data_IF_453711462051
#
_entry.id   IF_453711462051
#
_cell.length_a   1.000
_cell.length_b   1.000
_cell.length_c   1.000
_cell.angle_alpha   90.00
_cell.angle_beta   90.00
_cell.angle_gamma   90.00
#
_symmetry.space_group_name_H-M   'P 1'
#
loop_
_entity.id
_entity.type
_entity.pdbx_description
1 polymer ?
#
# COMPACT_ATOMS: atom_id res chain seq x y z
N UNK A 1 7.82 -52.72 -66.01
CA UNK A 1 7.62 -53.00 -64.88
C UNK A 1 7.29 -51.86 -63.45
N UNK A 2 6.80 -51.79 -62.73
CA UNK A 2 6.59 -51.09 -61.63
C UNK A 2 7.56 -49.81 -61.17
N UNK A 3 6.39 -48.63 -61.19
CA UNK A 3 6.75 -47.47 -60.39
C UNK A 3 7.03 -47.69 -58.84
N UNK A 4 8.08 -46.12 -58.84
CA UNK A 4 7.72 -45.90 -57.58
C UNK A 4 8.58 -44.22 -58.15
N UNK A 5 7.80 -43.02 -58.12
CA UNK A 5 8.19 -41.85 -57.55
C UNK A 5 8.14 -41.52 -55.70
N UNK A 6 8.90 -41.03 -55.59
CA UNK A 6 9.24 -40.57 -53.88
C UNK A 6 9.43 -39.18 -53.88
N UNK A 7 8.18 -38.25 -53.27
CA UNK A 7 8.18 -37.08 -53.08
C UNK A 7 9.07 -36.64 -52.16
N UNK A 8 9.86 -35.78 -52.14
CA UNK A 8 10.52 -34.93 -50.85
C UNK A 8 9.14 -34.06 -49.79
N UNK A 9 9.22 -34.81 -48.64
CA UNK A 9 9.05 -33.59 -47.42
C UNK A 9 9.67 -33.62 -46.49
N UNK A 10 10.09 -31.89 -46.45
CA UNK A 10 10.84 -31.35 -45.34
C UNK A 10 10.17 -31.54 -44.46
N UNK A 11 10.87 -31.69 -42.95
CA UNK A 11 10.35 -31.60 -41.82
C UNK A 11 11.52 -30.76 -41.13
N UNK A 12 11.13 -29.64 -40.07
CA UNK A 12 12.00 -28.43 -40.01
C UNK A 12 11.53 -28.98 -38.46
N UNK A 13 12.65 -29.61 -37.64
CA UNK A 13 12.64 -29.84 -36.63
C UNK A 13 13.48 -28.57 -35.44
N UNK A 14 12.36 -27.51 -34.53
CA UNK A 14 12.95 -26.64 -33.86
C UNK A 14 13.17 -27.05 -33.02
N UNK A 15 14.86 -26.91 -32.30
CA UNK A 15 15.99 -26.98 -31.26
C UNK A 15 14.95 -25.82 -30.14
N UNK A 16 14.20 -26.31 -29.09
CA UNK A 16 14.19 -25.88 -27.90
C UNK A 16 14.53 -26.68 -26.47
N UNK A 17 15.36 -26.08 -25.82
CA UNK A 17 16.27 -26.39 -24.83
C UNK A 17 15.21 -25.76 -23.70
N UNK A 18 14.81 -26.66 -22.96
CA UNK A 18 13.69 -26.12 -22.00
C UNK A 18 14.68 -26.76 -20.64
N UNK A 19 15.71 -26.62 -20.25
CA UNK A 19 15.94 -26.99 -18.71
C UNK A 19 14.73 -26.52 -17.79
N UNK A 20 13.95 -27.28 -17.36
CA UNK A 20 13.25 -27.45 -16.35
C UNK A 20 13.38 -27.28 -14.88
N UNK A 21 13.80 -26.25 -14.38
CA UNK A 21 14.13 -26.23 -12.58
C UNK A 21 12.49 -26.43 -12.23
N UNK A 22 12.64 -27.81 -11.78
CA UNK A 22 11.84 -28.12 -10.69
C UNK A 22 11.97 -27.23 -9.10
N UNK A 23 10.72 -26.05 -9.28
CA UNK A 23 10.39 -25.22 -7.86
C UNK A 23 9.86 -26.48 -7.23
N UNK A 24 10.48 -26.75 -5.78
CA UNK A 24 9.71 -27.50 -4.72
C UNK A 24 8.64 -27.33 -4.77
N UNK A 25 7.35 -28.11 -4.41
CA UNK A 25 6.36 -27.90 -4.35
C UNK A 25 5.76 -28.00 -2.85
N UNK A 26 6.05 -27.21 -1.89
CA UNK A 26 5.75 -27.68 -0.60
C UNK A 26 4.26 -27.10 -0.69
N UNK A 27 3.42 -27.98 -0.02
CA UNK A 27 1.82 -27.78 -0.45
C UNK A 27 1.32 -26.80 0.41
N UNK A 28 1.77 -25.19 0.15
CA UNK A 28 0.81 -24.18 0.78
C UNK A 28 -0.26 -24.19 -0.48
N UNK A 29 -1.35 -23.24 -0.09
CA UNK A 29 -2.33 -22.85 -1.07
C UNK A 29 -1.35 -21.57 -1.95
N UNK A 30 -0.89 -21.63 -3.36
CA UNK A 30 0.03 -20.78 -3.82
C UNK A 30 -0.80 -19.48 -4.25
N UNK A 31 -0.01 -18.27 -3.56
CA UNK A 31 -0.72 -16.61 -3.68
C UNK A 31 -0.65 -16.28 -5.36
N UNK A 32 -2.14 -16.46 -6.21
CA UNK A 32 -2.29 -16.13 -7.39
C UNK A 32 -2.03 -14.37 -7.11
N UNK A 33 -1.23 -13.72 -8.55
CA UNK A 33 -1.23 -13.20 -8.13
C UNK A 33 -1.85 -12.16 -9.39
N UNK A 34 -2.25 -12.84 -10.24
CA UNK A 34 -2.72 -12.31 -11.44
C UNK A 34 -3.81 -11.66 -11.70
N UNK A 35 -4.60 -10.82 -12.39
CA UNK A 35 -5.81 -10.37 -12.27
C UNK A 35 -5.72 -9.40 -13.73
N UNK A 36 -6.65 -10.12 -14.51
CA UNK A 36 -6.73 -10.24 -16.34
C UNK A 36 -5.05 -9.85 -16.79
N UNK A 37 -4.96 -8.66 -17.08
CA UNK A 37 -3.40 -8.87 -18.02
C UNK A 37 -2.30 -7.78 -16.25
N UNK A 38 -2.99 -7.29 -15.49
CA UNK A 38 -2.46 -7.45 -14.26
C UNK A 38 -1.56 -8.09 -13.60
N UNK A 39 -0.46 -8.27 -13.14
CA UNK A 39 0.16 -9.19 -11.88
C UNK A 39 0.54 -8.04 -10.70
N UNK A 40 0.20 -8.77 -9.34
CA UNK A 40 0.38 -7.23 -8.00
C UNK A 40 1.71 -7.92 -7.79
N UNK A 41 2.21 -7.19 -6.98
CA UNK A 41 3.35 -7.46 -6.07
C UNK A 41 2.90 -8.71 -4.91
N UNK A 42 3.57 -9.94 -4.48
CA UNK A 42 3.65 -10.19 -3.31
C UNK A 42 3.72 -8.93 -2.11
N UNK A 43 3.02 -9.13 -0.84
CA UNK A 43 2.26 -10.16 -0.24
C UNK A 43 0.85 -10.56 -0.79
N UNK A 44 0.38 -9.19 -2.21
CA UNK A 44 -1.11 -8.77 -2.54
C UNK A 44 -1.38 -10.14 -3.64
N UNK A 45 -2.45 -10.28 -3.38
CA UNK A 45 -3.04 -11.01 -4.52
C UNK A 45 -4.85 -11.70 -4.35
N UNK A 46 -4.86 -12.60 -5.21
CA UNK A 46 -6.48 -12.90 -5.61
C UNK A 46 -7.00 -14.16 -5.20
N UNK A 47 -6.09 -15.04 -4.08
CA UNK A 47 -6.27 -16.40 -3.99
C UNK A 47 -6.09 -16.36 -2.20
N UNK A 48 -7.13 -17.50 -1.44
CA UNK A 48 -6.58 -17.50 -0.11
C UNK A 48 -5.19 -17.68 0.49
N UNK A 49 -4.43 -18.39 -0.46
CA UNK A 49 -2.80 -18.41 -0.17
C UNK A 49 -1.81 -17.03 -0.21
N UNK A 50 -2.73 -15.57 -0.30
CA UNK A 50 -2.06 -14.21 -0.21
C UNK A 50 -2.49 -13.66 1.41
N UNK A 51 -1.41 -13.50 2.06
CA UNK A 51 -1.11 -12.34 2.72
C UNK A 51 -2.06 -11.77 3.04
N UNK A 52 -2.01 -10.55 1.60
CA UNK A 52 -3.02 -9.17 1.53
C UNK A 52 -4.14 -10.00 0.43
N UNK A 53 -5.25 -10.34 1.10
CA UNK A 53 -6.32 -10.45 -0.36
C UNK A 53 -6.75 -9.56 -0.81
N UNK A 54 -7.23 -9.59 -2.34
CA UNK A 54 -7.53 -8.31 -2.99
C UNK A 54 -9.10 -9.09 -3.95
N UNK A 55 -9.27 -8.17 -4.45
CA UNK A 55 -10.96 -8.58 -5.91
C UNK A 55 -10.26 -8.06 -6.64
N UNK A 56 -10.56 -9.33 -7.51
CA UNK A 56 -10.04 -8.65 -9.19
C UNK A 56 -11.52 -8.40 -9.97
N UNK A 57 -11.43 -7.44 -10.58
CA UNK A 57 -12.32 -6.63 -12.07
C UNK A 57 -11.53 -7.04 -12.74
N UNK A 58 -12.10 -8.47 -13.29
CA UNK A 58 -11.54 -8.87 -14.57
C UNK A 58 -11.59 -7.95 -15.84
N UNK A 59 -12.53 -7.77 -15.57
CA UNK A 59 -12.98 -6.67 -16.87
C UNK A 59 -12.18 -5.36 -17.31
N UNK A 60 -11.58 -5.05 -16.54
CA UNK A 60 -10.50 -3.86 -16.66
C UNK A 60 -9.23 -4.16 -15.85
N UNK A 61 -9.05 -5.53 -15.57
CA UNK A 61 -7.70 -5.85 -15.07
C UNK A 61 -7.21 -5.04 -13.62
N UNK A 62 -8.72 -4.77 -12.68
CA UNK A 62 -7.96 -3.80 -11.71
C UNK A 62 -8.10 -4.20 -10.49
N UNK A 63 -6.88 -3.99 -9.51
CA UNK A 63 -7.15 -5.09 -8.48
C UNK A 63 -8.26 -3.98 -7.28
N UNK A 64 -8.30 -4.53 -6.34
CA UNK A 64 -9.33 -3.75 -5.48
C UNK A 64 -9.07 -4.21 -4.00
N UNK A 65 -8.82 -3.78 -2.88
CA UNK A 65 -8.25 -3.54 -1.62
C UNK A 65 -10.21 -3.59 -1.52
N UNK A 66 -9.80 -4.59 0.07
CA UNK A 66 -10.84 -4.97 1.22
C UNK A 66 -12.25 -5.08 0.63
N UNK A 67 -13.39 -4.94 1.26
CA UNK A 67 -14.18 -5.19 1.41
C UNK A 67 -14.90 -4.41 0.69
N UNK A 68 -14.98 -3.30 0.88
CA UNK A 68 -15.45 -1.91 0.83
C UNK A 68 -15.30 -1.28 -0.59
N UNK A 69 -14.64 -2.00 -1.46
CA UNK A 69 -14.31 -1.81 -2.98
C UNK A 69 -13.75 -0.82 -3.33
N UNK A 70 -11.71 -0.63 -2.70
CA UNK A 70 -11.31 0.56 -2.92
C UNK A 70 -10.35 -0.09 -4.06
N UNK A 71 -9.98 1.01 -4.97
CA UNK A 71 -9.07 0.81 -5.96
C UNK A 71 -7.34 1.38 -5.67
N UNK A 72 -6.86 0.09 -6.51
CA UNK A 72 -5.49 -0.03 -5.86
C UNK A 72 -4.35 1.05 -7.30
N UNK A 73 -4.42 2.39 -7.26
CA UNK A 73 -3.54 2.67 -8.19
C UNK A 73 -2.05 2.43 -8.63
N UNK A 74 -1.16 2.02 -7.09
CA UNK A 74 0.74 2.06 -7.39
C UNK A 74 0.88 1.15 -6.18
N UNK A 75 1.84 0.45 -6.58
CA UNK A 75 2.88 -0.13 -5.67
C UNK A 75 4.11 0.18 -5.09
N UNK A 76 4.82 0.51 -4.05
CA UNK A 76 5.17 0.69 -3.93
C UNK A 76 6.90 -0.35 -2.87
N UNK A 77 7.38 -1.86 -3.39
CA UNK A 77 8.06 -2.48 -2.83
C UNK A 77 9.31 -1.40 -1.72
N UNK A 78 9.96 -0.60 -2.27
CA UNK A 78 10.72 0.36 -1.53
C UNK A 78 10.14 0.72 -0.22
N UNK A 79 9.40 1.27 -0.28
CA UNK A 79 8.73 2.25 0.89
C UNK A 79 7.35 0.55 1.35
N UNK A 80 7.81 0.08 0.85
CA UNK A 80 6.49 -1.03 1.44
C UNK A 80 4.96 -0.28 2.06
N UNK A 81 4.63 0.63 -0.01
CA UNK A 81 3.41 1.10 0.83
C UNK A 81 2.33 0.82 -0.73
N UNK A 82 1.13 1.06 -0.32
CA UNK A 82 0.80 0.97 -1.84
C UNK A 82 -0.16 2.71 -1.75
N UNK A 83 -1.09 3.02 -3.00
CA UNK A 83 -1.54 4.27 -2.98
C UNK A 83 -3.18 3.49 -4.02
N UNK A 84 -3.82 4.11 -3.00
CA UNK A 84 -5.66 3.74 -2.96
C UNK A 84 -6.37 5.18 -3.45
N UNK A 85 -7.23 4.81 -4.02
CA UNK A 85 -8.54 5.69 -4.18
C UNK A 85 -9.35 6.12 -3.33
N UNK A 86 -8.90 7.64 -2.54
CA UNK A 86 -10.70 7.84 -1.53
C UNK A 86 -11.33 9.28 -1.53
N UNK A 87 -11.87 8.72 -2.97
CA UNK A 87 -12.53 10.40 -3.87
C UNK A 87 -13.44 10.93 -2.60
N UNK A 88 -13.52 12.24 -3.04
CA UNK A 88 -14.49 12.66 -2.36
C UNK A 88 -16.36 12.22 -2.15
N UNK A 89 -16.27 12.14 -0.57
CA UNK A 89 -17.64 11.84 -0.42
C UNK A 89 -18.52 12.80 0.55
N UNK A 90 -19.60 13.14 0.38
CA UNK A 90 -19.95 13.88 1.22
C UNK A 90 -20.86 13.21 2.38
N UNK A 91 -21.40 12.06 2.29
CA UNK A 91 -22.07 10.66 2.76
C UNK A 91 -21.34 9.59 3.47
N UNK A 92 -19.85 9.65 3.28
CA UNK A 92 -18.55 8.52 3.93
C UNK A 92 -18.33 9.13 5.27
N UNK A 93 -19.59 8.00 5.99
CA UNK A 93 -19.03 8.32 7.54
C UNK A 93 -17.84 7.71 7.71
N UNK A 94 -17.03 8.15 8.99
CA UNK A 94 -15.64 8.49 9.27
C UNK A 94 -14.86 6.53 9.55
N UNK A 95 -16.66 5.77 10.39
CA UNK A 95 -16.27 4.80 10.32
C UNK A 95 -15.90 3.93 8.92
N UNK A 96 -16.74 4.55 7.82
CA UNK A 96 -16.52 3.69 6.60
C UNK A 96 -15.19 3.88 6.28
N UNK A 97 -14.36 5.15 6.23
CA UNK A 97 -13.73 4.92 5.67
C UNK A 97 -12.40 4.47 6.45
N UNK A 98 -12.59 4.09 7.80
CA UNK A 98 -11.58 3.11 8.48
C UNK A 98 -11.93 1.75 7.91
N UNK A 99 -12.98 1.51 7.67
CA UNK A 99 -12.81 -0.18 7.07
C UNK A 99 -12.46 -0.33 5.87
N UNK A 100 -12.68 0.88 5.23
CA UNK A 100 -12.21 1.45 3.84
C UNK A 100 -10.80 1.36 3.86
N UNK A 101 -10.17 1.55 4.80
CA UNK A 101 -8.23 2.61 4.35
C UNK A 101 -7.88 1.17 5.87
N UNK A 102 -8.26 0.35 6.22
CA UNK A 102 -7.28 0.01 6.99
C UNK A 102 -7.95 -1.84 7.30
N UNK A 103 -7.09 -2.59 7.65
CA UNK A 103 -7.35 -3.90 7.28
C UNK A 103 -6.49 -4.66 8.06
N UNK A 104 -6.54 -6.34 8.24
CA UNK A 104 -5.67 -7.32 9.12
C UNK A 104 -4.09 -6.79 8.91
N UNK A 105 -3.72 -6.82 7.29
CA UNK A 105 -2.50 -6.44 6.83
C UNK A 105 -1.85 -5.24 6.44
N UNK A 106 -3.02 -4.21 6.73
CA UNK A 106 -2.72 -2.46 6.21
C UNK A 106 -3.31 -1.81 6.81
N UNK A 107 -2.65 -0.45 6.62
CA UNK A 107 -3.60 0.63 7.45
C UNK A 107 -2.77 1.90 6.85
N UNK A 108 -3.76 2.97 7.37
CA UNK A 108 -3.14 4.23 6.66
C UNK A 108 -1.78 5.19 7.06
N UNK A 109 -0.96 5.06 6.38
CA UNK A 109 0.10 5.68 6.49
C UNK A 109 0.19 7.25 6.57
N UNK A 110 1.56 7.50 7.87
CA UNK A 110 1.12 9.08 8.01
C UNK A 110 1.63 10.10 7.09
N UNK A 111 1.94 9.61 6.08
CA UNK A 111 1.75 10.35 4.55
C UNK A 111 0.81 10.86 4.12
N UNK A 112 -0.80 10.47 4.81
CA UNK A 112 -1.90 10.46 4.19
C UNK A 112 -2.42 11.87 5.38
N UNK A 113 -2.71 12.44 4.81
CA UNK A 113 -4.02 13.58 5.65
C UNK A 113 -4.79 13.03 5.06
N UNK A 114 -5.98 13.28 6.39
CA UNK A 114 -7.78 12.57 5.91
C UNK A 114 -8.38 14.04 6.52
N UNK A 115 -9.03 14.40 5.39
CA UNK A 115 -10.41 16.23 5.84
C UNK A 115 -11.77 14.85 6.13
N UNK A 116 -11.85 15.89 7.13
CA UNK A 116 -13.07 15.67 7.83
C UNK A 116 -14.59 16.91 7.78
N UNK A 117 -15.46 16.43 8.16
CA UNK A 117 -16.57 17.44 7.91
C UNK A 117 -17.63 17.14 9.17
N UNK A 118 -19.04 17.83 9.19
CA UNK A 118 -20.42 17.23 9.49
C UNK A 118 -20.06 17.57 11.18
N UNK A 119 -19.63 18.95 11.41
CA UNK A 119 -19.56 19.11 12.93
C UNK A 119 -18.36 18.80 13.87
N UNK A 120 -17.44 18.97 13.28
CA UNK A 120 -16.55 18.32 14.29
C UNK A 120 -16.13 18.94 15.72
N UNK A 121 -15.96 17.90 16.73
CA UNK A 121 -16.35 18.69 18.01
C UNK A 121 -14.92 17.67 18.75
N UNK A 122 -14.15 18.82 19.22
CA UNK A 122 -12.52 18.68 19.70
C UNK A 122 -13.24 18.00 21.20
N UNK A 123 -12.77 17.06 21.40
CA UNK A 123 -13.01 17.42 22.96
C UNK A 123 -11.72 16.80 23.73
N UNK A 124 -10.29 16.47 23.00
CA UNK A 124 -8.98 16.78 23.56
C UNK A 124 -8.40 16.22 22.15
N UNK A 125 -7.88 16.77 21.55
CA UNK A 125 -6.98 15.90 20.30
C UNK A 125 -5.73 16.76 20.26
N UNK A 126 -4.70 15.65 19.80
CA UNK A 126 -3.41 15.75 20.04
C UNK A 126 -2.81 15.14 18.94
N UNK A 127 -2.80 16.09 17.69
CA UNK A 127 -2.19 15.54 16.66
C UNK A 127 -2.26 17.02 15.58
N UNK A 128 -1.81 17.21 14.25
CA UNK A 128 -1.15 18.06 13.30
C UNK A 128 -2.54 18.17 12.60
N UNK A 129 -3.19 19.36 13.57
CA UNK A 129 -4.90 19.34 12.66
C UNK A 129 -5.14 20.73 12.28
N UNK A 130 -5.38 20.51 11.17
CA UNK A 130 -5.97 22.10 10.04
C UNK A 130 -7.31 21.98 10.09
N UNK A 131 -7.15 23.85 10.23
CA UNK A 131 -8.85 24.02 9.68
C UNK A 131 -8.51 24.66 8.26
N UNK A 132 -9.22 23.75 7.18
CA UNK A 132 -9.33 24.41 5.61
C UNK A 132 -10.76 25.20 5.61
N UNK A 133 -10.73 26.85 5.40
CA UNK A 133 -11.97 26.98 4.84
C UNK A 133 -13.04 26.17 3.99
N UNK A 134 -14.41 25.63 4.16
CA UNK A 134 -15.36 24.87 3.40
C UNK A 134 -15.14 25.77 1.25
N UNK A 135 -14.87 26.90 1.57
CA UNK A 135 -14.77 27.47 -0.35
C UNK A 135 -13.62 27.37 -0.69
N UNK A 136 -12.36 27.20 0.23
CA UNK A 136 -10.94 26.88 -0.59
C UNK A 136 -11.46 25.50 -0.50
N UNK A 137 -11.48 24.13 0.26
CA UNK A 137 -12.13 22.93 -0.19
C UNK A 137 -12.64 22.70 -1.38
N UNK A 138 -14.16 23.61 -1.36
CA UNK A 138 -15.18 23.46 -2.40
C UNK A 138 -14.03 24.00 -3.64
N UNK A 139 -13.18 24.53 -4.18
CA UNK A 139 -12.36 24.78 -4.82
C UNK A 139 -10.92 23.82 -5.39
N UNK A 140 -10.65 22.97 -4.41
CA UNK A 140 -9.65 22.18 -4.79
C UNK A 140 -10.21 20.88 -5.42
N UNK A 141 -11.99 20.72 -4.52
CA UNK A 141 -12.16 19.26 -4.59
C UNK A 141 -13.50 18.68 -5.60
N UNK A 142 -13.44 20.10 -6.28
CA UNK A 142 -14.14 20.31 -7.91
C UNK A 142 -15.56 19.54 -8.13
N UNK A 143 -15.22 18.04 -8.19
CA UNK A 143 -16.42 17.11 -8.83
C UNK A 143 -16.91 16.66 -7.12
N UNK A 144 -16.98 17.46 -6.23
CA UNK A 144 -17.46 17.44 -4.68
C UNK A 144 -17.78 18.74 -4.00
N UNK A 145 -19.48 18.56 -4.59
CA UNK A 145 -20.42 19.96 -3.69
C UNK A 145 -21.15 19.81 -2.65
N UNK A 146 -20.76 19.37 -1.36
CA UNK A 146 -21.75 18.67 -0.33
C UNK A 146 -21.99 20.06 0.36
N UNK A 147 -23.09 19.85 0.63
CA UNK A 147 -24.08 20.53 1.25
C UNK A 147 -24.05 20.85 2.47
N UNK A 148 -23.59 21.59 2.97
CA UNK A 148 -24.08 21.63 4.40
C UNK A 148 -23.42 23.14 5.11
N UNK A 149 -23.75 22.91 6.22
CA UNK A 149 -23.59 24.58 7.00
C UNK A 149 -22.11 24.96 7.64
N UNK A 150 -21.28 23.59 7.05
CA UNK A 150 -19.79 23.68 7.53
C UNK A 150 -19.02 24.44 7.16
N UNK A 151 -18.44 25.69 8.08
CA UNK A 151 -17.55 27.01 7.51
C UNK A 151 -15.92 26.27 7.41
N UNK A 152 -15.51 25.08 7.91
CA UNK A 152 -14.09 24.47 7.59
C UNK A 152 -14.33 23.14 7.53
N UNK A 153 -13.47 23.04 7.10
CA UNK A 153 -13.01 21.13 6.89
C UNK A 153 -11.77 21.07 7.52
N UNK A 154 -12.06 19.88 8.58
CA UNK A 154 -10.95 19.81 9.31
C UNK A 154 -9.76 18.71 8.89
N UNK A 155 -9.08 18.62 8.64
CA UNK A 155 -7.79 17.88 8.47
C UNK A 155 -6.64 17.48 9.27
N UNK A 156 -6.36 16.05 9.37
CA UNK A 156 -5.63 15.25 10.43
C UNK A 156 -4.44 14.80 9.45
N UNK A 157 -3.59 14.73 10.19
CA UNK A 157 -2.37 13.96 9.80
C UNK A 157 -1.77 13.31 10.76
N UNK A 158 -1.46 11.73 10.70
CA UNK A 158 -0.08 11.75 11.98
C UNK A 158 1.16 12.36 11.79
N UNK A 159 1.53 13.00 12.37
CA UNK A 159 2.72 13.69 12.73
C UNK A 159 4.03 12.46 12.91
N UNK A 160 4.54 12.57 11.61
CA UNK A 160 5.83 11.52 12.54
C UNK A 160 7.14 12.18 13.12
N UNK A 161 6.46 12.41 14.60
CA UNK A 161 7.02 12.61 15.62
C UNK A 161 7.64 14.47 16.03
N UNK A 162 7.33 14.79 17.16
CA UNK A 162 7.97 15.69 17.82
C UNK A 162 9.38 16.50 16.40
N UNK A 163 8.53 18.18 16.74
CA UNK A 163 8.96 19.18 16.03
C UNK A 163 9.72 19.38 17.30
N UNK A 164 11.26 19.21 17.28
CA UNK A 164 12.21 19.47 17.68
C UNK A 164 13.97 18.91 17.53
N UNK A 165 14.06 18.16 16.63
CA UNK A 165 15.16 18.25 15.73
C UNK A 165 15.35 19.60 14.94
N UNK A 166 16.20 20.22 15.70
CA UNK A 166 17.00 21.13 15.47
C UNK A 166 18.33 20.07 14.61
N UNK A 167 18.51 20.74 13.49
CA UNK A 167 19.63 19.88 12.74
C UNK A 167 20.78 19.84 13.54
N UNK A 168 20.92 18.17 13.82
CA UNK A 168 22.25 17.82 14.05
C UNK A 168 23.08 17.57 12.49
N UNK A 169 24.77 17.97 12.25
CA UNK A 169 24.97 17.45 11.23
C UNK A 169 25.24 16.39 11.62
N UNK A 170 25.43 15.44 9.91
CA UNK A 170 25.65 13.92 9.72
C UNK A 170 26.86 13.81 10.17
N UNK A 171 27.77 12.25 10.14
CA UNK A 171 28.30 11.15 10.36
C UNK A 171 27.73 10.35 9.41
N UNK A 172 28.70 9.65 8.68
CA UNK A 172 28.80 8.37 8.87
C UNK A 172 28.02 7.39 7.88
N UNK A 173 28.43 6.19 7.03
CA UNK A 173 27.38 5.36 6.73
C UNK A 173 26.77 4.42 7.99
N UNK A 174 25.74 4.25 8.28
CA UNK A 174 25.23 3.69 9.85
C UNK A 174 24.97 2.07 9.27
N UNK A 175 25.04 0.69 9.99
CA UNK A 175 24.35 -0.12 9.61
C UNK A 175 23.34 -0.17 10.06
N UNK A 176 22.38 -1.36 8.97
CA UNK A 176 20.99 -1.52 9.29
C UNK A 176 20.47 -0.84 10.45
N UNK A 177 19.27 -0.28 9.58
CA UNK A 177 18.39 0.54 10.29
C UNK A 177 17.42 -0.44 10.80
N UNK A 178 17.24 -0.29 12.01
CA UNK A 178 16.57 -0.95 12.83
C UNK A 178 15.38 0.22 12.50
N UNK A 179 14.50 0.38 11.89
CA UNK A 179 13.41 1.25 11.76
C UNK A 179 12.17 1.02 11.99
N UNK A 180 12.33 1.18 13.75
CA UNK A 180 10.77 1.28 14.56
C UNK A 180 10.45 3.04 14.24
N UNK A 181 9.89 3.38 12.87
CA UNK A 181 9.41 4.85 13.02
C UNK A 181 8.32 4.65 13.90
N UNK A 182 8.67 5.28 15.33
CA UNK A 182 7.08 5.70 16.10
C UNK A 182 6.49 6.40 15.28
N UNK A 183 4.99 5.66 14.87
CA UNK A 183 4.03 6.35 14.51
C UNK A 183 3.89 6.35 12.74
N UNK A 184 4.65 5.49 12.15
CA UNK A 184 4.23 5.07 10.76
C UNK A 184 2.74 4.80 9.83
N UNK A 185 1.65 4.74 10.91
CA UNK A 185 0.41 4.68 10.75
C UNK A 185 -0.28 5.46 11.40
N UNK A 186 -1.31 6.09 10.64
CA UNK A 186 -2.48 6.92 10.90
C UNK A 186 -3.27 5.77 12.50
N UNK A 187 -3.57 6.82 13.59
CA UNK A 187 -4.37 6.23 14.81
C UNK A 187 -5.81 6.64 14.88
N UNK A 188 -6.57 5.57 14.24
CA UNK A 188 -7.79 5.81 13.64
C UNK A 188 -8.71 6.82 15.42
N UNK A 189 -8.01 6.19 16.62
CA UNK A 189 -8.83 6.57 17.90
C UNK A 189 -8.52 8.31 17.59
N UNK A 190 -7.63 8.72 17.30
CA UNK A 190 -7.26 10.02 17.45
C UNK A 190 -8.43 10.85 16.74
N UNK A 191 -8.44 10.09 15.04
CA UNK A 191 -9.29 11.02 14.40
C UNK A 191 -11.04 10.75 14.66
N UNK A 192 -11.68 9.41 15.33
CA UNK A 192 -12.56 9.13 15.70
C UNK A 192 -13.05 10.38 17.00
N UNK A 193 -12.00 10.67 17.76
CA UNK A 193 -12.05 11.72 19.14
C UNK A 193 -12.55 13.10 18.60
N UNK A 194 -12.51 13.49 17.28
CA UNK A 194 -12.72 14.90 17.03
C UNK A 194 -14.55 14.46 16.85
N UNK A 195 -15.05 13.35 16.28
CA UNK A 195 -16.32 13.32 16.41
C UNK A 195 -17.64 13.78 15.22
N UNK A 196 -16.33 13.45 14.08
CA UNK A 196 -16.46 14.52 12.98
C UNK A 196 -17.82 13.39 12.12
N UNK A 197 -18.94 13.71 11.38
CA UNK A 197 -19.71 13.43 10.61
C UNK A 197 -19.19 12.25 9.26
N UNK A 198 -18.63 12.84 8.54
CA UNK A 198 -18.07 12.22 7.46
C UNK A 198 -16.47 12.31 7.18
N UNK A 199 -15.99 11.54 6.62
CA UNK A 199 -14.42 11.65 5.99
C UNK A 199 -14.73 11.94 4.53
N UNK A 200 -14.52 13.54 4.17
CA UNK A 200 -14.51 13.85 2.94
C UNK A 200 -14.05 13.13 1.44
N UNK A 201 -12.87 13.26 1.91
CA UNK A 201 -11.06 12.61 1.32
C UNK A 201 -10.09 12.30 2.24
N UNK A 202 -9.01 12.41 1.63
CA UNK A 202 -8.07 11.94 1.88
C UNK A 202 -7.01 12.68 0.68
N UNK A 203 -5.32 13.33 0.94
CA UNK A 203 -4.43 13.46 0.54
C UNK A 203 -3.50 12.92 0.52
N UNK A 204 -2.99 12.53 -0.51
CA UNK A 204 -1.28 12.63 -0.25
C UNK A 204 -0.29 14.21 -0.12
N UNK A 205 0.51 14.06 1.01
CA UNK A 205 1.51 15.07 1.05
C UNK A 205 3.12 14.45 0.33
N UNK A 206 3.59 14.83 -0.38
CA UNK A 206 4.79 15.01 -1.21
C UNK A 206 5.91 15.51 -0.61
N UNK A 207 6.85 15.39 -0.24
CA UNK A 207 8.23 15.93 -0.37
C UNK A 207 8.75 16.12 -0.89
N UNK A 208 9.14 16.93 -2.03
CA UNK A 208 10.34 17.05 -3.20
C UNK A 208 10.74 18.24 -2.32
N UNK A 209 12.14 18.06 -2.37
CA UNK A 209 13.09 19.42 -1.87
C UNK A 209 12.66 21.05 -2.02
N UNK A 210 12.01 21.65 -3.14
CA UNK A 210 11.02 22.65 -3.41
C UNK A 210 9.71 22.70 -3.24
N UNK A 211 8.90 21.87 -3.72
CA UNK A 211 7.47 22.07 -3.41
C UNK A 211 6.69 21.08 -2.66
N UNK A 212 5.82 21.48 -1.98
CA UNK A 212 4.45 20.59 -1.68
C UNK A 212 3.73 20.53 -2.96
N UNK A 213 3.74 18.91 -3.32
CA UNK A 213 2.48 18.15 -4.02
C UNK A 213 1.79 18.06 -3.19
N UNK A 214 0.39 18.08 -3.04
CA UNK A 214 -1.04 17.90 -2.82
C UNK A 214 -2.32 16.89 -3.67
N UNK A 215 -2.00 15.94 -3.52
CA UNK A 215 -2.63 14.72 -4.49
C UNK A 215 -4.16 14.49 -3.20
N UNK A 216 -5.57 15.38 -3.83
CA UNK A 216 -6.72 14.77 -3.37
C UNK A 216 -7.13 13.68 -4.15
N UNK A 217 -7.97 12.84 -3.02
CA UNK A 217 -9.13 11.49 -4.03
C UNK A 217 -8.29 10.23 -3.68
N UNK A 218 -6.76 10.30 -2.73
CA UNK A 218 -5.88 9.46 -3.03
C UNK A 218 -5.28 9.23 -1.44
N UNK A 219 -5.50 8.18 -1.05
CA UNK A 219 -4.27 7.59 0.48
C UNK A 219 -3.34 6.63 0.06
N UNK A 220 -2.28 6.49 0.63
CA UNK A 220 -1.42 5.75 0.99
C UNK A 220 -1.25 4.98 2.46
N UNK A 221 -1.27 3.76 1.82
CA UNK A 221 -1.29 2.34 3.17
C UNK A 221 -0.42 1.91 2.74
N UNK A 222 0.35 1.88 4.53
CA UNK A 222 1.29 0.75 4.68
C UNK A 222 0.85 -0.79 4.65
N UNK A 223 1.70 -1.50 4.46
CA UNK A 223 1.17 -3.34 4.89
C UNK A 223 1.91 -4.04 5.40
N UNK A 224 2.05 -5.14 5.95
CA UNK A 224 2.51 -5.61 6.59
C UNK A 224 2.53 -7.12 6.65
N UNK A 225 3.25 -8.33 6.42
CA UNK A 225 3.28 -9.52 6.72
C UNK A 225 3.19 -9.86 8.28
N UNK A 226 1.98 -11.08 8.63
CA UNK A 226 2.12 -11.57 10.01
C UNK A 226 3.48 -12.06 10.71
N UNK A 227 3.84 -12.12 12.01
CA UNK A 227 5.33 -12.77 12.10
C UNK A 227 6.41 -11.07 12.79
N UNK A 228 7.56 -11.98 13.38
CA UNK A 228 8.62 -11.21 13.32
C UNK A 228 9.92 -11.64 12.22
N UNK A 229 10.61 -10.94 12.40
CA UNK A 229 12.24 -10.65 11.44
C UNK A 229 13.03 -11.87 12.35
N UNK A 230 12.55 -12.17 13.81
CA UNK A 230 13.62 -13.32 14.62
C UNK A 230 12.27 -14.78 14.57
N UNK A 231 11.32 -14.79 13.79
CA UNK A 231 10.63 -15.82 14.19
C UNK A 231 9.53 -16.22 13.06
N UNK A 232 8.30 -17.30 13.04
CA UNK A 232 7.39 -17.83 12.30
C UNK A 232 6.73 -17.19 11.71
N UNK A 233 7.58 -16.20 10.87
CA UNK A 233 6.92 -15.00 9.95
C UNK A 233 6.89 -15.66 8.53
N UNK A 234 6.90 -15.17 7.33
CA UNK A 234 7.61 -15.60 6.24
C UNK A 234 8.52 -15.33 5.75
N UNK A 235 9.65 -16.28 5.16
CA UNK A 235 11.00 -15.63 5.02
C UNK A 235 11.43 -14.53 3.64
N UNK A 236 12.47 -13.50 3.98
CA UNK A 236 12.68 -13.05 3.03
C UNK A 236 13.31 -13.96 2.00
N UNK A 237 13.68 -13.31 1.41
CA UNK A 237 14.43 -14.09 -0.15
C UNK A 237 15.90 -13.34 0.31
N UNK A 238 17.05 -13.86 -0.59
CA UNK A 238 18.20 -13.81 -0.46
C UNK A 238 18.29 -12.77 -1.06
N UNK A 239 19.81 -11.52 0.00
CA UNK A 239 19.90 -10.43 -0.16
C UNK A 239 18.85 -9.33 -0.01
N UNK A 240 17.69 -9.70 0.79
CA UNK A 240 16.57 -8.98 1.20
C UNK A 240 16.85 -8.56 3.04
N UNK A 241 16.14 -7.11 3.03
CA UNK A 241 16.49 -7.00 4.86
C UNK A 241 15.07 -7.27 5.50
N UNK A 242 14.70 -7.93 5.98
CA UNK A 242 13.28 -7.79 7.45
C UNK A 242 13.57 -6.65 7.85
N UNK A 243 12.38 -6.22 8.04
CA UNK A 243 12.10 -4.97 8.91
C UNK A 243 11.03 -5.57 10.13
N UNK A 244 11.09 -5.25 11.17
CA UNK A 244 9.59 -5.64 12.51
C UNK A 244 8.81 -4.17 12.02
N UNK A 245 7.16 -4.24 11.81
CA UNK A 245 6.85 -3.41 11.87
C UNK A 245 5.61 -3.51 13.38
N UNK A 246 5.39 -2.49 14.18
CA UNK A 246 4.53 -2.03 14.64
C UNK A 246 3.36 -1.72 14.39
N UNK A 247 2.29 -2.86 14.31
CA UNK A 247 1.06 -2.49 13.90
C UNK A 247 0.13 -1.86 14.45
N UNK A 248 -0.97 -0.97 13.48
CA UNK A 248 -1.85 -0.32 14.79
C UNK A 248 -3.01 -1.05 15.59
N UNK A 249 -2.94 -2.54 15.11
CA UNK A 249 -3.55 -3.33 16.30
C UNK A 249 -2.65 -3.38 17.03
N UNK A 250 -1.76 -3.30 17.87
CA UNK A 250 -0.25 -3.78 18.55
C UNK A 250 0.08 -5.13 18.33
N UNK A 251 -0.34 -5.65 17.19
CA UNK A 251 0.07 -7.46 16.79
C UNK A 251 1.42 -6.95 16.40
N UNK A 252 2.11 -8.05 16.10
CA UNK A 252 3.62 -7.49 15.24
C UNK A 252 3.47 -8.01 13.80
N UNK A 253 4.04 -7.41 12.95
CA UNK A 253 3.95 -7.27 11.56
C UNK A 253 6.02 -7.37 11.35
N UNK A 254 5.89 -7.84 10.11
CA UNK A 254 7.76 -7.74 9.61
C UNK A 254 7.06 -7.65 7.83
N UNK A 255 8.35 -6.92 7.25
CA UNK A 255 8.13 -7.04 5.95
C UNK A 255 9.95 -7.20 5.53
N UNK A 256 9.72 -7.22 3.90
CA UNK A 256 11.32 -7.82 3.21
C UNK A 256 11.05 -6.72 2.37
N UNK A 257 12.85 -6.08 2.02
CA UNK A 257 12.94 -5.29 1.30
C UNK A 257 14.84 -5.91 0.47
N UNK A 258 14.44 -5.58 -1.01
CA UNK A 258 15.73 -5.83 -1.47
C UNK A 258 16.64 -4.71 -1.29
N UNK A 259 18.58 -5.19 -0.93
CA UNK A 259 19.14 -4.56 -1.02
C UNK A 259 18.76 -3.50 -1.78
N UNK A 260 19.95 -2.26 -1.69
CA UNK A 260 19.76 -1.16 -2.54
C UNK A 260 20.70 -1.64 -4.24
N UNK A 261 19.69 -1.47 -5.28
CA UNK A 261 20.34 -1.58 -6.55
C UNK A 261 19.57 -2.56 -6.96
N UNK A 262 19.06 -3.42 -6.32
CA UNK A 262 18.15 -4.80 -6.63
C UNK A 262 16.47 -4.33 -6.54
N UNK A 263 15.66 -5.13 -7.48
CA UNK A 263 14.20 -4.94 -8.00
C UNK A 263 13.34 -6.45 -7.29
N UNK A 264 12.39 -6.62 -6.77
CA UNK A 264 11.38 -7.20 -6.69
C UNK A 264 10.72 -7.05 -5.20
N UNK A 265 10.38 -8.12 -4.97
CA UNK A 265 9.24 -7.89 -3.58
C UNK A 265 9.89 -8.56 -2.22
N UNK A 266 11.15 -8.65 -2.54
CA UNK A 266 12.06 -9.06 -0.93
C UNK A 266 11.82 -10.49 -0.27
N UNK A 267 10.45 -11.33 -1.18
CA UNK A 267 9.87 -12.64 0.13
C UNK A 267 9.98 -13.62 -1.07
N UNK A 268 10.58 -14.62 -0.08
CA UNK A 268 11.01 -15.88 -1.08
C UNK A 268 9.84 -16.99 -1.67
N UNK A 269 8.38 -16.42 -0.94
CA UNK A 269 7.41 -16.79 -1.02
C UNK A 269 6.39 -15.87 -2.49
N UNK A 270 7.35 -14.81 -2.92
CA UNK A 270 7.31 -14.18 -4.15
C UNK A 270 8.22 -14.40 -5.30
N UNK A 271 8.31 -12.77 -5.50
CA UNK A 271 9.31 -12.77 -6.81
C UNK A 271 11.08 -12.64 -6.16
N UNK A 272 11.17 -12.67 -4.95
CA UNK A 272 12.43 -12.64 -4.58
C UNK A 272 13.17 -10.77 -4.83
N UNK A 273 14.25 -11.36 -4.86
CA UNK A 273 15.19 -9.96 -4.74
C UNK A 273 16.21 -10.62 -6.02
N UNK A 274 16.42 -9.77 -7.31
CA UNK A 274 17.17 -9.69 -8.57
C UNK A 274 17.63 -8.48 -8.88
N UNK A 275 19.07 -8.54 -10.02
CA UNK A 275 19.12 -7.57 -10.69
C UNK A 275 18.64 -7.36 -11.95
N UNK A 276 18.06 -6.31 -12.15
CA UNK A 276 17.54 -5.89 -13.65
C UNK A 276 18.72 -5.87 -14.96
#
# INVERSE_FOLDING_TARGET
>A
MRRLVVLLLTVLLPHENSCSAAAASGGGIQCSRRCGSTTVPYPFGFSPGCPIPLSCDASISTPILGRSGTTIHSFNSTTSTIVVSLPPSCTRSVPDAKKALSGANYGVSSHTGLFLRGGCREINASGAECSVPASVMSRLLRTAQCVGNDTSVTCFASSPMNSTAVAAPAPAPAPALKSAYPNQFLRWEKVEAFRCGDALTAALYGDTDTVLSLEFGVAELGWWVNGTCAGSGELCAANATCTDVDTPSGKKGHRCACQAGMNGDGFLAGDGCHYL
#
